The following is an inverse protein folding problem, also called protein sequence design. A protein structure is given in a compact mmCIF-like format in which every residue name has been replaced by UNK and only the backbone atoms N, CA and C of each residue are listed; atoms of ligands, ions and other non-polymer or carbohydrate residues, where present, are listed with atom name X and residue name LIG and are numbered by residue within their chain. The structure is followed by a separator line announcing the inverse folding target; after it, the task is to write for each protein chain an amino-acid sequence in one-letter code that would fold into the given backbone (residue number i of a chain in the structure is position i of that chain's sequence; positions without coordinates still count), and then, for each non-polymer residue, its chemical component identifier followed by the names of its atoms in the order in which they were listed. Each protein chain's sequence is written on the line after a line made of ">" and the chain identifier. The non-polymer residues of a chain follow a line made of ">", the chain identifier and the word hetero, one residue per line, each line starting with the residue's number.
data_IF_991197286858
#
_entry.id   IF_991197286858
#
_cell.length_a   1.000
_cell.length_b   1.000
_cell.length_c   1.000
_cell.angle_alpha   90.00
_cell.angle_beta   90.00
_cell.angle_gamma   90.00
#
_symmetry.space_group_name_H-M   'P 1'
#
loop_
_entity.id
_entity.type
_entity.pdbx_description
1 polymer ?
#
# COMPACT_ATOMS: atom_id res chain seq x y z
N UNK A 1 -2.46 -17.59 -24.49
CA UNK A 1 -3.41 -17.80 -23.27
C UNK A 1 -2.91 -16.00 -23.20
N UNK A 2 -3.86 -14.76 -23.16
CA UNK A 2 -3.82 -13.54 -22.52
C UNK A 2 -3.63 -14.13 -21.10
N UNK A 3 -2.23 -13.36 -20.33
CA UNK A 3 -2.44 -13.44 -18.62
C UNK A 3 -3.04 -12.10 -18.29
N UNK A 4 -4.47 -12.42 -18.06
CA UNK A 4 -5.23 -11.48 -17.36
C UNK A 4 -4.37 -10.85 -16.05
N UNK A 5 -4.48 -9.39 -15.94
CA UNK A 5 -3.29 -8.83 -15.31
C UNK A 5 -4.57 -8.85 -14.05
N UNK A 6 -3.66 -9.36 -12.93
CA UNK A 6 -4.12 -9.23 -11.57
C UNK A 6 -3.71 -8.31 -11.34
N UNK A 7 -5.47 -7.13 -11.03
CA UNK A 7 -5.02 -5.69 -10.83
C UNK A 7 -6.47 -5.18 -9.78
N UNK A 8 -6.00 -4.44 -8.54
CA UNK A 8 -6.81 -4.07 -7.65
C UNK A 8 -6.67 -2.63 -7.94
N UNK A 9 -7.79 -1.91 -8.20
CA UNK A 9 -8.39 -0.92 -9.14
C UNK A 9 -8.23 0.42 -7.95
N UNK A 10 -8.45 -0.19 -6.34
CA UNK A 10 -7.88 0.85 -5.60
C UNK A 10 -6.56 0.82 -5.14
N UNK A 11 -5.58 1.95 -5.68
CA UNK A 11 -4.32 1.92 -5.07
C UNK A 11 -4.30 2.62 -3.83
N UNK A 12 -3.50 2.31 -3.31
CA UNK A 12 -3.07 2.73 -2.01
C UNK A 12 -2.38 4.10 -1.82
N UNK A 13 -2.01 5.47 -0.74
CA UNK A 13 -1.37 6.04 -0.86
C UNK A 13 0.01 5.70 0.23
N UNK A 14 1.12 6.16 -0.24
CA UNK A 14 2.25 5.77 0.05
C UNK A 14 2.69 5.90 1.49
N UNK A 15 1.81 6.82 1.91
CA UNK A 15 1.80 7.19 3.66
C UNK A 15 0.87 6.19 3.91
N UNK A 16 -0.03 5.69 3.87
CA UNK A 16 -0.93 4.64 4.36
C UNK A 16 -0.16 3.81 4.35
N UNK A 17 0.73 2.83 3.55
CA UNK A 17 1.57 2.09 3.99
C UNK A 17 2.36 2.01 4.92
N UNK A 18 3.03 2.92 4.97
CA UNK A 18 3.74 3.11 6.36
C UNK A 18 2.97 3.60 7.41
N UNK A 19 1.97 3.71 7.93
CA UNK A 19 1.37 3.95 8.73
C UNK A 19 0.77 2.73 9.19
N UNK A 20 0.37 1.88 8.57
CA UNK A 20 -0.66 0.80 8.99
C UNK A 20 0.10 -0.58 9.03
N UNK A 21 1.71 -0.57 8.46
CA UNK A 21 2.64 -1.33 9.04
C UNK A 21 3.14 -0.71 10.38
N UNK A 22 3.46 0.50 10.84
CA UNK A 22 3.80 0.71 12.13
C UNK A 22 2.77 0.73 13.21
N UNK A 23 1.22 0.18 12.70
CA UNK A 23 0.28 0.52 13.51
C UNK A 23 0.57 -1.34 14.36
N UNK A 24 1.31 -1.85 13.49
CA UNK A 24 1.16 -3.51 13.47
C UNK A 24 2.77 -3.43 14.43
N UNK A 25 3.13 -2.60 14.48
CA UNK A 25 4.83 -3.05 15.13
C UNK A 25 5.52 -3.47 14.01
N UNK A 26 5.10 -3.84 12.27
CA UNK A 26 6.10 -4.21 12.04
C UNK A 26 7.05 -3.47 11.12
N UNK A 27 8.34 -3.84 10.65
CA UNK A 27 9.24 -3.62 10.29
C UNK A 27 9.42 -3.18 8.72
N UNK A 28 10.11 -2.80 8.09
CA UNK A 28 9.49 -2.46 6.93
C UNK A 28 10.09 -3.90 6.04
N UNK A 29 11.10 -4.20 6.28
CA UNK A 29 11.71 -5.63 5.89
C UNK A 29 10.57 -6.91 5.95
N UNK A 30 10.66 -6.77 7.14
CA UNK A 30 9.19 -7.84 7.62
C UNK A 30 7.92 -7.64 6.52
N UNK A 31 7.47 -6.45 6.62
CA UNK A 31 6.16 -6.30 5.07
C UNK A 31 6.54 -6.80 3.94
N UNK A 32 8.06 -6.24 3.15
CA UNK A 32 8.53 -6.83 2.12
C UNK A 32 9.03 -7.92 1.88
N UNK A 33 9.47 -8.69 2.76
CA UNK A 33 8.82 -10.10 2.66
C UNK A 33 8.41 -10.84 2.40
N UNK A 34 7.11 -10.63 3.02
CA UNK A 34 6.10 -10.93 3.04
C UNK A 34 5.36 -10.39 1.29
N UNK A 35 5.80 -9.33 0.88
CA UNK A 35 5.07 -9.18 -0.58
C UNK A 35 6.31 -9.76 -1.66
N UNK A 36 7.14 -10.78 -1.33
CA UNK A 36 8.47 -10.87 -1.82
C UNK A 36 8.74 -10.01 -2.79
N UNK A 37 9.54 -8.90 -2.28
CA UNK A 37 10.19 -7.63 -2.67
C UNK A 37 11.19 -7.41 -2.06
N UNK A 38 11.91 -6.92 -2.52
CA UNK A 38 13.28 -6.05 -1.96
C UNK A 38 13.27 -5.16 -0.45
N UNK A 39 13.50 -5.09 0.56
CA UNK A 39 12.94 -4.16 1.54
C UNK A 39 13.21 -2.64 0.99
N UNK A 40 14.52 -2.39 0.06
CA UNK A 40 14.88 -1.26 -0.28
C UNK A 40 13.98 -0.59 -1.48
N UNK A 41 12.82 -1.53 -2.10
CA UNK A 41 11.93 -1.30 -2.88
C UNK A 41 10.45 -0.97 -1.90
N UNK A 42 10.36 -1.61 -1.05
CA UNK A 42 9.36 -0.89 -0.19
C UNK A 42 9.27 0.60 0.37
N UNK A 43 10.55 0.75 0.81
CA UNK A 43 11.25 2.20 1.23
C UNK A 43 11.04 3.14 0.27
N UNK A 44 11.31 2.84 -1.26
CA UNK A 44 10.81 3.75 -2.04
C UNK A 44 9.20 4.24 -2.79
N UNK A 45 8.52 3.09 -2.18
CA UNK A 45 7.47 3.26 -2.43
C UNK A 45 6.79 3.57 -1.30
N UNK A 46 7.04 3.76 0.32
CA UNK A 46 6.71 3.82 1.54
C UNK A 46 6.83 5.33 1.67
N UNK A 47 8.34 5.84 0.70
CA UNK A 47 8.83 7.36 0.23
C UNK A 47 7.72 8.09 -0.70
N UNK A 48 7.43 7.67 -1.11
CA UNK A 48 6.62 8.10 -2.41
C UNK A 48 7.47 8.36 -3.48
N UNK A 49 8.83 8.19 -3.58
CA UNK A 49 9.49 7.85 -4.64
C UNK A 49 9.84 7.06 -6.09
N UNK A 50 8.81 5.89 -5.79
CA UNK A 50 8.89 4.66 -7.04
C UNK A 50 6.69 4.92 -6.77
N UNK A 51 6.78 5.38 -7.71
CA UNK A 51 5.01 4.81 -8.20
C UNK A 51 4.52 3.34 -7.61
N UNK A 52 3.42 2.97 -7.25
CA UNK A 52 3.00 1.54 -7.00
C UNK A 52 2.75 1.20 -8.10
N UNK A 53 3.52 0.11 -8.93
CA UNK A 53 2.95 -1.12 -9.85
C UNK A 53 1.60 -1.71 -9.56
N UNK A 54 0.90 -1.94 -10.66
CA UNK A 54 -0.83 -2.90 -10.48
C UNK A 54 -0.09 -4.13 -9.61
N UNK A 55 0.82 -5.11 -10.11
CA UNK A 55 0.97 -6.17 -9.46
C UNK A 55 1.77 -6.01 -7.67
N UNK A 56 2.46 -4.96 -7.54
CA UNK A 56 2.64 -4.33 -6.34
C UNK A 56 1.62 -3.80 -5.57
N UNK A 57 0.38 -3.29 -6.21
CA UNK A 57 -0.41 -3.56 -5.19
C UNK A 57 -1.40 -4.67 -4.94
N UNK A 58 -1.59 -5.26 -5.66
CA UNK A 58 -1.72 -6.35 -5.37
C UNK A 58 -1.46 -7.34 -3.96
N UNK A 59 0.24 -7.35 -4.18
CA UNK A 59 0.67 -7.56 -3.34
C UNK A 59 1.08 -6.96 -2.02
N UNK A 60 0.47 -5.44 -1.91
CA UNK A 60 0.95 -4.63 -0.70
C UNK A 60 -0.58 -5.38 0.25
N UNK A 61 -1.91 -5.00 -0.26
CA UNK A 61 -3.59 -5.52 -0.32
C UNK A 61 -3.40 -7.05 0.59
N UNK A 62 -2.76 -8.06 -0.59
CA UNK A 62 -2.54 -9.24 0.21
C UNK A 62 -1.43 -9.38 1.61
N UNK A 63 -0.21 -8.37 1.47
CA UNK A 63 0.43 -8.91 2.47
C UNK A 63 -0.47 -7.52 4.05
N UNK A 64 -1.20 -6.94 3.77
CA UNK A 64 -1.46 -5.95 4.86
C UNK A 64 -2.97 -6.96 5.60
N UNK A 65 -4.04 -7.62 4.70
CA UNK A 65 -4.86 -8.99 4.86
C UNK A 65 -4.12 -9.52 5.74
N UNK A 66 -2.57 -10.16 5.42
CA UNK A 66 -1.75 -10.90 6.40
C UNK A 66 -1.73 -10.36 7.30
N UNK A 67 -1.71 -9.29 7.97
CA UNK A 67 -1.29 -8.74 9.23
C UNK A 67 -2.29 -8.35 9.84
N UNK A 68 -3.40 -9.21 9.15
CA UNK A 68 -4.66 -9.39 10.06
C UNK A 68 -5.92 -7.85 10.01
N UNK A 69 -5.47 -7.24 8.56
CA UNK A 69 -6.30 -5.85 8.54
C UNK A 69 -7.37 -6.59 8.02
N UNK A 70 -8.42 -6.10 7.91
CA UNK A 70 -9.51 -6.45 7.17
C UNK A 70 -9.15 -5.49 5.61
N UNK A 71 -10.19 -5.67 4.69
CA UNK A 71 -10.32 -4.75 3.44
C UNK A 71 -11.00 -3.29 3.52
N UNK A 72 -11.75 -3.68 4.18
CA UNK A 72 -12.68 -2.26 4.93
C UNK A 72 -11.63 -1.45 5.67
N UNK A 73 -11.13 -1.97 6.50
CA UNK A 73 -9.85 -1.18 7.95
C UNK A 73 -8.55 -0.44 6.39
N UNK A 74 -8.17 -1.23 5.75
CA UNK A 74 -7.15 -0.59 5.09
C UNK A 74 -7.30 0.55 4.42
N UNK A 75 -9.22 -0.13 3.41
CA UNK A 75 -9.36 1.21 2.83
C UNK A 75 -10.44 2.70 3.28
N UNK A 76 -10.39 2.66 4.99
CA UNK A 76 -11.05 3.20 5.40
C UNK A 76 -10.09 4.07 5.65
N UNK A 77 -8.55 3.70 6.19
CA UNK A 77 -7.59 4.61 6.76
C UNK A 77 -6.76 5.18 5.53
N UNK A 78 -6.90 4.72 4.30
CA UNK A 78 -6.41 5.37 3.07
C UNK A 78 -7.35 6.45 2.60
N UNK A 79 -8.83 6.23 2.52
CA UNK A 79 -9.36 7.20 2.36
C UNK A 79 -9.21 8.07 3.44
N UNK A 80 -8.78 8.13 4.79
CA UNK A 80 -8.78 9.22 5.31
C UNK A 80 -6.98 10.21 5.49
N UNK A 81 -6.40 9.32 5.02
CA UNK A 81 -4.77 9.62 4.71
C UNK A 81 -4.81 10.20 3.60
N UNK A 82 -5.76 9.72 2.81
CA UNK A 82 -5.78 11.07 1.05
C UNK A 82 -6.94 11.95 1.57
N UNK A 83 -8.05 12.35 1.89
CA UNK A 83 -8.22 13.31 2.40
C UNK A 83 -7.68 14.22 3.47
N UNK A 84 -6.90 14.17 4.60
CA UNK A 84 -6.06 14.49 5.47
C UNK A 84 -4.68 14.67 4.99
N UNK A 85 -4.06 14.01 4.10
CA UNK A 85 -2.23 13.99 4.11
C UNK A 85 -1.69 14.12 2.73
N UNK A 86 -2.90 14.08 2.23
CA UNK A 86 -2.33 14.31 0.49
C UNK A 86 -2.78 15.47 0.13
N UNK A 87 -2.38 16.87 -0.31
CA UNK A 87 -2.77 17.55 -1.07
C UNK A 87 -3.73 17.41 -2.00
N UNK A 88 -4.88 18.18 -1.47
CA UNK A 88 -6.19 18.76 -2.16
C UNK A 88 -5.71 19.10 -3.62
N UNK A 89 -5.17 18.38 -4.86
CA UNK A 89 -5.20 18.63 -6.55
C UNK A 89 -7.12 19.59 -6.63
N UNK A 90 -7.55 20.22 -6.42
CA UNK A 90 -8.88 21.01 -6.78
C UNK A 90 -8.72 21.01 -8.15
N UNK A 91 -9.45 20.02 -8.74
CA UNK A 91 -10.12 20.00 -9.79
C UNK A 91 -11.31 20.13 -9.50
N UNK A 92 -11.84 21.37 -9.12
CA UNK A 92 -13.04 22.25 -8.89
C UNK A 92 -13.28 22.10 -10.51
#
# INVERSE_FOLDING_TARGET
>A
MEQKELKIPVMLNHTTIGILRKIKGVTASQLADRMLIGHSALNKVESGFTPIADLMNVRLWKALTGLGYSVEEVYLVDAFVKQKGGVVDEAA
#
